data_IF_589377194900
#
_entry.id   IF_589377194900
#
_cell.length_a   1.000
_cell.length_b   1.000
_cell.length_c   1.000
_cell.angle_alpha   90.00
_cell.angle_beta   90.00
_cell.angle_gamma   90.00
#
_symmetry.space_group_name_H-M   'P 1'
#
loop_
_entity.id
_entity.type
_entity.pdbx_description
1 polymer ?
#
# COMPACT_ATOMS: atom_id res chain seq x y z
N UNK A 1 -70.94 65.02 -20.88
CA UNK A 1 -70.34 64.57 -22.41
C UNK A 1 -68.93 64.87 -21.97
N UNK A 2 -68.38 63.63 -21.51
CA UNK A 2 -66.92 63.47 -21.38
C UNK A 2 -66.14 62.11 -21.81
N UNK A 3 -65.57 62.18 -22.70
CA UNK A 3 -64.84 61.29 -23.03
C UNK A 3 -63.99 60.94 -22.38
N UNK A 4 -63.75 59.44 -21.72
CA UNK A 4 -61.91 59.34 -20.66
C UNK A 4 -61.39 58.42 -22.38
N UNK A 5 -60.20 58.76 -22.21
CA UNK A 5 -59.19 58.01 -22.91
C UNK A 5 -58.47 56.51 -21.94
N UNK A 6 -58.56 55.80 -22.37
CA UNK A 6 -57.81 54.59 -21.53
C UNK A 6 -56.48 54.81 -22.10
N UNK A 7 -55.24 55.00 -21.22
CA UNK A 7 -53.45 54.71 -21.15
C UNK A 7 -53.45 53.01 -20.94
N UNK A 8 -53.18 52.31 -22.24
CA UNK A 8 -52.44 51.70 -22.01
C UNK A 8 -51.21 51.65 -21.53
N UNK A 9 -51.07 50.71 -20.17
CA UNK A 9 -49.33 50.46 -19.59
C UNK A 9 -48.60 49.43 -20.37
N UNK A 10 -47.64 49.70 -20.92
CA UNK A 10 -46.58 48.94 -21.59
C UNK A 10 -45.97 48.82 -20.43
N UNK A 11 -45.41 47.57 -19.65
CA UNK A 11 -44.65 46.78 -18.85
C UNK A 11 -43.60 46.41 -19.49
N UNK A 12 -42.27 46.73 -18.67
CA UNK A 12 -40.71 46.34 -19.13
C UNK A 12 -40.80 44.80 -19.42
N UNK A 13 -39.75 43.81 -21.05
CA UNK A 13 -39.98 42.93 -21.07
C UNK A 13 -39.23 41.96 -19.80
N UNK A 14 -40.12 40.91 -19.72
CA UNK A 14 -39.02 39.99 -18.70
C UNK A 14 -38.34 39.03 -19.22
N UNK A 15 -36.84 39.85 -18.78
CA UNK A 15 -35.91 38.91 -19.45
C UNK A 15 -36.25 37.00 -18.91
N UNK A 16 -35.68 36.43 -19.79
CA UNK A 16 -35.62 34.83 -20.09
C UNK A 16 -34.67 34.68 -19.29
N UNK A 17 -35.53 33.77 -18.10
CA UNK A 17 -34.66 32.89 -17.14
C UNK A 17 -33.79 32.16 -17.47
N UNK A 18 -32.48 32.35 -17.39
CA UNK A 18 -30.74 31.88 -17.60
C UNK A 18 -31.21 30.15 -17.23
N UNK A 19 -31.29 29.22 -17.86
CA UNK A 19 -31.36 27.62 -17.63
C UNK A 19 -29.63 27.38 -16.92
N UNK A 20 -29.65 26.36 -16.06
CA UNK A 20 -28.17 25.92 -15.46
C UNK A 20 -27.53 25.72 -16.28
N UNK A 21 -26.27 27.20 -16.48
CA UNK A 21 -25.25 26.67 -17.23
C UNK A 21 -24.51 25.55 -16.87
N UNK A 22 -24.09 24.86 -18.42
CA UNK A 22 -23.29 23.63 -18.30
C UNK A 22 -21.95 23.89 -17.40
N UNK A 23 -21.16 23.08 -16.56
CA UNK A 23 -20.50 23.19 -16.00
C UNK A 23 -19.25 23.30 -17.36
N UNK A 24 -18.33 24.10 -16.86
CA UNK A 24 -16.98 24.54 -17.90
C UNK A 24 -16.32 23.07 -17.82
N UNK A 25 -16.35 22.33 -18.89
CA UNK A 25 -15.88 21.38 -19.39
C UNK A 25 -14.08 22.17 -19.06
N UNK A 26 -13.32 21.82 -18.03
CA UNK A 26 -12.08 22.07 -18.16
C UNK A 26 -11.32 20.49 -19.39
N UNK A 27 -10.17 21.18 -20.28
CA UNK A 27 -9.60 20.79 -21.58
C UNK A 27 -10.20 18.97 -21.52
N UNK A 28 -9.73 18.92 -22.92
CA UNK A 28 -10.43 17.54 -23.04
C UNK A 28 -9.47 16.59 -23.43
N UNK A 29 -9.59 16.30 -21.74
CA UNK A 29 -8.81 14.79 -21.42
C UNK A 29 -9.98 14.51 -20.78
N UNK A 30 -11.19 13.25 -21.48
CA UNK A 30 -11.97 12.19 -21.43
C UNK A 30 -11.46 11.99 -19.95
N UNK A 31 -12.13 11.33 -18.76
CA UNK A 31 -11.76 11.09 -17.69
C UNK A 31 -11.78 9.55 -17.85
N UNK A 32 -10.70 8.57 -17.61
CA UNK A 32 -10.75 7.21 -17.88
C UNK A 32 -10.77 6.51 -16.64
N UNK A 33 -11.15 5.18 -16.33
CA UNK A 33 -11.43 4.10 -15.81
C UNK A 33 -9.93 4.06 -14.93
N UNK A 34 -8.95 4.40 -15.55
CA UNK A 34 -7.46 4.37 -15.45
C UNK A 34 -6.80 5.61 -14.64
N UNK A 35 -7.17 6.92 -15.01
CA UNK A 35 -7.38 8.45 -14.43
C UNK A 35 -8.08 7.87 -13.19
N UNK A 36 -8.70 7.88 -13.05
CA UNK A 36 -9.82 7.74 -11.53
C UNK A 36 -8.77 7.39 -10.93
N UNK A 37 -8.78 5.68 -11.15
CA UNK A 37 -8.02 4.54 -9.87
C UNK A 37 -6.50 5.28 -10.07
N UNK A 38 -5.75 5.90 -10.79
CA UNK A 38 -4.43 6.49 -10.18
C UNK A 38 -4.77 7.63 -9.10
N UNK A 39 -5.56 8.50 -9.53
CA UNK A 39 -5.54 9.40 -8.50
C UNK A 39 -6.68 9.08 -7.31
N UNK A 40 -7.27 8.24 -6.66
CA UNK A 40 -7.85 7.35 -6.10
C UNK A 40 -6.34 6.58 -5.27
N UNK A 41 -5.35 5.98 -5.94
CA UNK A 41 -4.15 5.52 -5.33
C UNK A 41 -3.24 6.74 -4.54
N UNK A 42 -3.69 7.69 -5.01
CA UNK A 42 -2.76 9.05 -5.32
C UNK A 42 -3.63 9.67 -3.74
N UNK A 43 -4.37 9.49 -3.21
CA UNK A 43 -5.55 9.45 -2.27
C UNK A 43 -4.52 8.62 -1.09
N UNK A 44 -4.40 7.05 -1.29
CA UNK A 44 -3.77 6.54 -0.08
C UNK A 44 -2.60 6.85 0.30
N UNK A 45 -1.77 7.98 -0.08
CA UNK A 45 -0.35 7.86 0.04
C UNK A 45 -0.83 8.93 1.58
N UNK A 46 -2.23 9.64 1.77
CA UNK A 46 -2.16 10.78 3.03
C UNK A 46 -3.57 10.00 3.98
N UNK A 47 -4.26 8.75 3.36
CA UNK A 47 -5.60 8.18 3.70
C UNK A 47 -6.06 6.76 3.33
N UNK A 48 -6.14 6.12 4.40
CA UNK A 48 -6.32 4.56 4.63
C UNK A 48 -7.65 4.57 3.22
N UNK A 49 -7.20 3.43 2.37
CA UNK A 49 -8.13 3.03 1.20
C UNK A 49 -9.41 2.89 1.79
N UNK A 50 -9.88 2.54 2.80
CA UNK A 50 -11.37 1.79 3.28
C UNK A 50 -11.77 3.29 2.81
N UNK A 51 -11.41 4.78 3.04
CA UNK A 51 -11.79 5.92 3.43
C UNK A 51 -12.10 6.45 1.90
N UNK A 52 -11.11 5.75 1.29
CA UNK A 52 -11.19 6.07 -1.01
C UNK A 52 -12.61 5.83 -1.49
N UNK A 53 -13.51 6.40 -1.30
CA UNK A 53 -14.81 6.42 -1.60
C UNK A 53 -14.91 6.98 -3.28
N UNK A 54 -16.44 6.21 -3.68
CA UNK A 54 -16.59 6.91 -5.15
C UNK A 54 -17.19 8.52 -4.86
N UNK A 55 -17.80 8.48 -3.84
CA UNK A 55 -17.89 10.16 -3.17
C UNK A 55 -17.07 10.79 -2.91
N UNK A 56 -15.94 10.33 -2.27
CA UNK A 56 -14.56 11.00 -1.91
C UNK A 56 -13.88 11.59 -3.08
N UNK A 57 -13.67 10.23 -3.79
CA UNK A 57 -13.09 10.52 -5.63
C UNK A 57 -13.39 11.53 -6.30
N UNK A 58 -15.36 11.62 -6.25
CA UNK A 58 -16.08 12.78 -7.30
C UNK A 58 -15.95 13.83 -6.55
N UNK A 59 -16.13 13.74 -5.61
CA UNK A 59 -15.82 15.15 -5.09
C UNK A 59 -14.31 15.62 -5.20
N UNK A 60 -13.39 15.16 -5.33
CA UNK A 60 -11.88 15.46 -5.43
C UNK A 60 -11.64 15.75 -6.63
N UNK A 61 -12.22 15.15 -7.53
CA UNK A 61 -12.46 15.43 -9.41
C UNK A 61 -13.21 16.34 -9.27
N UNK A 62 -14.26 17.19 -8.84
CA UNK A 62 -15.09 17.92 -9.16
C UNK A 62 -16.36 17.27 -10.18
N UNK A 63 -16.72 16.32 -10.08
CA UNK A 63 -17.19 15.58 -10.99
C UNK A 63 -18.74 14.94 -9.89
N UNK A 64 -19.95 14.00 -10.63
CA UNK A 64 -20.32 13.63 -10.13
C UNK A 64 -20.03 12.29 -9.75
N UNK A 65 -20.57 11.74 -8.56
CA UNK A 65 -20.20 9.84 -8.10
C UNK A 65 -20.83 8.89 -9.39
N UNK A 66 -21.99 9.86 -9.68
CA UNK A 66 -22.74 8.67 -10.41
C UNK A 66 -21.77 8.81 -12.08
N UNK A 67 -20.75 9.50 -12.42
CA UNK A 67 -20.01 9.43 -13.48
C UNK A 67 -18.56 8.74 -12.88
N UNK A 68 -18.24 8.89 -11.84
CA UNK A 68 -17.45 7.60 -11.03
C UNK A 68 -17.80 6.29 -11.43
N UNK A 69 -19.00 6.17 -10.70
CA UNK A 69 -19.97 4.82 -10.85
C UNK A 69 -19.68 4.11 -12.47
N UNK A 70 -19.99 5.31 -13.20
CA UNK A 70 -20.02 4.32 -14.43
C UNK A 70 -18.76 3.89 -14.82
N UNK A 71 -17.80 4.75 -14.74
CA UNK A 71 -16.57 4.18 -15.38
C UNK A 71 -15.70 3.44 -14.22
N UNK A 72 -16.21 2.80 -12.84
CA UNK A 72 -15.96 1.93 -12.10
C UNK A 72 -16.08 0.61 -11.41
N UNK A 73 -17.66 1.32 -11.69
CA UNK A 73 -18.20 0.15 -11.42
C UNK A 73 -19.17 -0.25 -10.37
N UNK A 74 -18.71 0.50 -8.86
CA UNK A 74 -18.49 0.61 -7.76
C UNK A 74 -17.33 0.96 -6.63
N UNK A 75 -17.58 0.52 -5.42
CA UNK A 75 -16.80 0.40 -4.57
C UNK A 75 -15.97 -0.95 -4.83
N UNK A 76 -16.36 -1.85 -4.45
CA UNK A 76 -15.29 -3.43 -4.70
C UNK A 76 -14.37 -3.08 -5.95
N UNK A 77 -15.37 -2.94 -6.63
CA UNK A 77 -14.37 -2.43 -8.17
C UNK A 77 -12.83 -1.81 -8.23
N UNK A 78 -13.21 -0.16 -7.61
CA UNK A 78 -12.80 0.56 -7.11
C UNK A 78 -11.46 0.16 -6.10
N UNK A 79 -11.76 -0.58 -4.97
CA UNK A 79 -10.56 -1.08 -3.93
C UNK A 79 -9.59 -1.99 -4.86
N UNK A 80 -10.48 -2.76 -5.59
CA UNK A 80 -9.69 -3.42 -6.44
C UNK A 80 -9.00 -3.26 -7.53
N UNK A 81 -9.29 -1.95 -8.34
CA UNK A 81 -8.59 -1.16 -9.04
C UNK A 81 -7.48 -0.62 -8.61
N UNK A 82 -7.79 0.36 -7.39
CA UNK A 82 -6.42 0.75 -6.32
C UNK A 82 -5.43 -0.03 -6.65
N UNK A 83 -5.91 -1.17 -5.78
CA UNK A 83 -5.35 -2.40 -5.26
C UNK A 83 -4.50 -3.00 -6.49
N UNK A 84 -5.04 -3.20 -7.62
CA UNK A 84 -4.32 -3.65 -8.82
C UNK A 84 -3.20 -2.48 -9.03
N UNK A 85 -3.47 -1.07 -9.15
CA UNK A 85 -2.57 -0.02 -9.90
C UNK A 85 -1.62 0.25 -8.70
N UNK A 86 -1.79 -0.04 -7.35
CA UNK A 86 -0.49 -0.24 -6.72
C UNK A 86 0.78 -1.29 -6.87
N UNK A 87 0.17 -2.53 -7.22
CA UNK A 87 0.97 -3.42 -7.29
C UNK A 87 1.90 -3.26 -8.89
N UNK A 88 1.10 -2.22 -9.93
CA UNK A 88 1.32 -2.14 -10.65
C UNK A 88 2.77 -1.53 -10.86
N UNK A 89 2.60 -0.40 -10.08
CA UNK A 89 3.30 1.00 -9.63
C UNK A 89 4.54 0.25 -9.09
N UNK A 90 4.12 -0.94 -7.80
CA UNK A 90 5.03 -1.31 -7.32
C UNK A 90 6.18 -2.38 -8.33
N UNK A 91 5.39 -3.21 -9.10
CA UNK A 91 6.46 -4.47 -10.29
C UNK A 91 7.56 -3.78 -11.13
N UNK A 92 6.93 -2.17 -11.58
CA UNK A 92 7.90 -1.32 -12.45
C UNK A 92 8.88 -1.21 -11.22
N UNK A 93 8.98 -0.98 -10.17
CA UNK A 93 9.96 -0.42 -9.60
C UNK A 93 10.91 -1.40 -9.28
N UNK A 94 10.39 -2.67 -9.36
CA UNK A 94 11.11 -3.97 -8.61
C UNK A 94 12.55 -4.01 -9.68
N UNK A 95 13.58 -4.90 -8.86
CA UNK A 95 14.84 -5.09 -9.47
C UNK A 95 14.85 -5.57 -10.40
N UNK A 96 15.76 -5.80 -11.55
CA UNK A 96 16.24 -6.99 -12.10
C UNK A 96 16.66 -7.92 -11.46
N UNK A 97 16.72 -9.07 -11.13
CA UNK A 97 17.63 -9.60 -10.97
C UNK A 97 18.72 -10.47 -11.23
N UNK A 98 19.95 -10.54 -10.52
CA UNK A 98 21.03 -10.69 -10.95
C UNK A 98 21.42 -12.17 -10.60
N UNK A 99 21.06 -13.10 -9.98
CA UNK A 99 20.87 -14.22 -9.91
C UNK A 99 21.84 -14.26 -8.56
N UNK A 100 22.45 -13.60 -8.07
CA UNK A 100 22.59 -13.34 -6.53
C UNK A 100 21.84 -13.61 -5.70
N UNK A 101 21.15 -14.28 -5.36
CA UNK A 101 19.60 -14.12 -4.47
C UNK A 101 19.74 -13.27 -3.05
N UNK A 102 20.70 -13.31 -2.54
CA UNK A 102 20.68 -12.19 -1.25
C UNK A 102 20.91 -10.59 -1.60
N UNK A 103 21.75 -10.20 -2.57
CA UNK A 103 21.47 -9.05 -3.23
C UNK A 103 20.04 -8.98 -3.76
N UNK A 104 19.36 -9.92 -4.61
CA UNK A 104 17.98 -9.78 -4.71
C UNK A 104 16.98 -9.62 -3.85
N UNK A 105 17.13 -10.37 -3.08
CA UNK A 105 16.40 -10.64 -1.39
C UNK A 105 16.25 -9.08 -1.43
N UNK A 106 17.40 -8.67 -1.22
CA UNK A 106 17.45 -7.62 -0.24
C UNK A 106 16.92 -6.38 -1.17
N UNK A 107 17.58 -6.39 -2.49
CA UNK A 107 16.82 -5.16 -3.11
C UNK A 107 15.65 -5.14 -3.22
N UNK A 108 14.72 -6.39 -3.55
CA UNK A 108 13.43 -6.51 -3.55
C UNK A 108 12.48 -6.03 -2.67
N UNK A 109 12.92 -6.38 -0.81
CA UNK A 109 12.09 -6.06 0.00
C UNK A 109 12.75 -4.66 0.49
N UNK A 110 13.51 -4.19 0.23
CA UNK A 110 14.02 -2.61 0.21
C UNK A 110 12.72 -1.68 -0.46
N UNK A 111 12.94 -2.19 -1.73
CA UNK A 111 11.75 -1.48 -2.90
C UNK A 111 10.28 -1.81 -2.13
N UNK A 112 9.98 -2.80 -1.93
CA UNK A 112 8.92 -2.97 -1.26
C UNK A 112 8.83 -2.18 0.13
N UNK A 113 9.24 -2.32 0.80
CA UNK A 113 9.23 -1.50 2.12
C UNK A 113 9.00 0.00 1.61
N UNK A 114 9.90 0.72 0.87
CA UNK A 114 9.67 2.27 0.54
C UNK A 114 8.30 2.29 -0.06
N UNK A 115 8.09 1.50 -1.11
CA UNK A 115 6.91 1.80 -1.87
C UNK A 115 5.20 1.71 -0.63
N UNK A 116 5.64 0.39 0.43
CA UNK A 116 4.94 0.90 1.68
C UNK A 116 4.36 1.89 2.16
N UNK A 117 5.37 2.30 2.64
CA UNK A 117 5.78 3.89 3.26
C UNK A 117 5.06 4.76 2.48
N UNK A 118 5.40 4.93 1.10
CA UNK A 118 5.00 5.68 0.07
C UNK A 118 3.37 5.77 0.09
N UNK A 119 3.01 4.89 0.05
CA UNK A 119 1.39 4.17 0.39
C UNK A 119 0.73 4.17 1.55
N UNK A 120 0.76 4.72 2.51
CA UNK A 120 0.25 4.52 3.80
C UNK A 120 -0.76 3.72 4.26
N UNK A 121 -1.95 4.49 2.90
CA UNK A 121 -3.32 4.01 3.37
C UNK A 121 -3.40 2.85 2.72
N UNK A 122 -2.48 2.50 1.98
CA UNK A 122 -2.99 1.02 1.44
C UNK A 122 -2.37 -0.23 2.66
N UNK A 123 -1.03 0.31 3.13
CA UNK A 123 -0.56 -0.79 4.51
C UNK A 123 -1.70 -0.56 5.77
N UNK A 124 -2.39 0.63 5.89
CA UNK A 124 -3.17 0.64 7.16
C UNK A 124 -4.61 -0.85 6.27
N UNK A 125 -4.53 -0.50 5.07
CA UNK A 125 -6.12 -0.93 4.69
C UNK A 125 -5.83 -2.99 4.86
N UNK A 126 -5.01 -2.82 4.27
CA UNK A 126 -4.24 -4.54 4.08
C UNK A 126 -4.22 -4.97 5.87
N UNK A 127 -3.71 -3.74 6.65
CA UNK A 127 -3.50 -4.71 8.15
C UNK A 127 -4.97 -4.80 8.94
N UNK A 128 -5.75 -3.92 8.45
CA UNK A 128 -7.28 -3.65 8.74
C UNK A 128 -8.34 -4.72 8.41
N UNK A 129 -7.97 -5.06 7.19
CA UNK A 129 -8.79 -5.84 6.55
C UNK A 129 -9.29 -7.41 6.75
N UNK A 130 -10.14 -7.77 7.19
CA UNK A 130 -9.90 -9.59 7.07
C UNK A 130 -10.32 -10.04 5.91
N UNK A 131 -9.62 -9.49 4.41
CA UNK A 131 -9.56 -9.94 3.08
C UNK A 131 -7.97 -10.28 2.59
N UNK A 132 -7.86 -10.99 1.83
CA UNK A 132 -6.13 -11.77 1.57
C UNK A 132 -6.60 -11.03 0.32
N UNK A 133 -5.89 -9.16 -0.09
CA UNK A 133 -5.62 -8.78 -1.22
C UNK A 133 -4.44 -8.87 -2.31
N UNK A 134 -3.66 -10.05 -1.82
CA UNK A 134 -2.40 -10.31 -2.43
C UNK A 134 -2.99 -10.15 -4.16
N UNK A 135 -3.75 -11.11 -4.25
CA UNK A 135 -4.73 -10.93 -5.69
C UNK A 135 -5.95 -10.09 -6.17
N UNK A 136 -6.16 -9.73 -6.95
CA UNK A 136 -7.31 -8.99 -7.43
C UNK A 136 -8.35 -9.84 -8.05
N UNK A 137 -9.50 -9.34 -8.44
CA UNK A 137 -10.45 -9.00 -9.41
C UNK A 137 -10.47 -8.23 -10.18
N UNK A 138 -9.74 -8.94 -11.63
CA UNK A 138 -9.57 -7.76 -12.18
C UNK A 138 -10.70 -8.22 -13.76
N UNK A 139 -10.78 -7.44 -14.40
CA UNK A 139 -11.84 -8.10 -15.39
C UNK A 139 -11.07 -8.86 -16.76
N UNK A 140 -11.95 -9.43 -17.75
CA UNK A 140 -11.51 -10.28 -18.57
C UNK A 140 -10.54 -9.78 -19.70
N UNK A 141 -9.23 -9.82 -19.66
CA UNK A 141 -8.42 -9.53 -20.21
C UNK A 141 -7.24 -8.37 -19.65
N UNK A 142 -7.49 -7.89 -18.52
CA UNK A 142 -6.86 -6.79 -17.78
C UNK A 142 -5.93 -7.78 -17.22
N UNK A 143 -4.59 -7.41 -16.39
CA UNK A 143 -3.45 -8.02 -15.97
C UNK A 143 -3.70 -7.89 -14.14
N UNK A 144 -3.37 -8.95 -13.50
CA UNK A 144 -3.22 -8.71 -12.47
C UNK A 144 -1.88 -9.01 -11.46
N UNK A 145 -1.57 -7.36 -11.85
CA UNK A 145 -0.40 -6.92 -11.02
C UNK A 145 -0.11 -7.89 -9.73
N UNK A 146 -1.47 -8.10 -9.07
CA UNK A 146 -0.45 -8.80 -7.18
C UNK A 146 -0.09 -10.22 -8.23
N UNK A 147 -0.38 -10.65 -8.81
CA UNK A 147 0.01 -12.47 -9.38
C UNK A 147 1.60 -12.09 -10.10
N UNK A 148 1.50 -11.22 -10.55
CA UNK A 148 3.30 -10.29 -11.65
C UNK A 148 3.94 -9.87 -9.93
N UNK A 149 3.63 -9.89 -8.85
CA UNK A 149 4.15 -9.32 -7.64
C UNK A 149 4.65 -10.06 -7.27
N UNK A 150 3.85 -11.20 -6.51
CA UNK A 150 3.80 -12.61 -5.91
C UNK A 150 4.79 -13.58 -6.98
N UNK A 151 4.79 -13.49 -8.24
CA UNK A 151 6.23 -13.75 -8.67
C UNK A 151 7.62 -13.43 -8.47
N UNK A 152 7.52 -12.05 -8.45
CA UNK A 152 8.49 -11.77 -8.57
C UNK A 152 9.19 -11.60 -7.37
N UNK A 153 8.38 -11.80 -6.49
CA UNK A 153 8.93 -11.74 -4.64
C UNK A 153 9.31 -13.33 -4.59
N UNK A 154 8.62 -14.13 -5.13
CA UNK A 154 9.10 -15.69 -5.00
C UNK A 154 9.94 -16.23 -5.55
N UNK A 155 10.24 -15.51 -6.84
CA UNK A 155 11.41 -16.09 -7.77
C UNK A 155 12.74 -15.24 -7.48
N UNK A 156 12.80 -14.58 -6.69
CA UNK A 156 14.22 -13.51 -5.40
C UNK A 156 14.45 -14.43 -4.55
N UNK A 157 13.52 -15.00 -3.96
CA UNK A 157 13.54 -16.26 -2.83
C UNK A 157 14.17 -17.42 -3.42
N UNK A 158 13.52 -18.10 -4.85
CA UNK A 158 13.23 -19.50 -5.58
C UNK A 158 14.94 -19.43 -5.55
N UNK A 159 15.52 -18.30 -6.07
CA UNK A 159 17.23 -18.16 -5.90
C UNK A 159 18.04 -19.17 -5.46
N UNK A 160 18.01 -18.72 -4.52
CA UNK A 160 18.47 -19.76 -3.29
C UNK A 160 18.63 -20.94 -3.74
N UNK A 161 17.65 -21.71 -4.12
CA UNK A 161 18.31 -23.11 -4.63
C UNK A 161 17.24 -24.00 -2.91
N UNK A 162 16.59 -23.19 -2.33
CA UNK A 162 15.14 -23.80 -0.72
C UNK A 162 14.51 -24.59 -1.82
N UNK A 163 13.34 -25.65 -0.59
CA UNK A 163 12.96 -26.53 -1.49
C UNK A 163 11.51 -25.78 -1.62
N UNK A 164 10.06 -26.04 -2.36
CA UNK A 164 9.63 -25.33 -2.53
C UNK A 164 8.93 -24.72 -0.98
N UNK A 165 8.63 -25.76 -0.28
CA UNK A 165 8.31 -25.07 1.24
C UNK A 165 8.75 -24.25 1.81
N UNK A 166 10.58 -24.48 1.88
CA UNK A 166 11.32 -23.40 2.30
C UNK A 166 11.01 -22.22 1.61
N UNK A 167 10.89 -21.86 0.39
CA UNK A 167 10.76 -20.72 -0.23
C UNK A 167 9.61 -20.05 -0.02
N UNK A 168 8.03 -20.99 -0.02
CA UNK A 168 7.10 -20.90 0.65
C UNK A 168 6.84 -19.57 1.88
N UNK A 169 7.69 -20.41 2.71
CA UNK A 169 7.97 -20.04 4.10
C UNK A 169 8.72 -18.79 4.25
N UNK A 170 9.78 -18.96 3.40
CA UNK A 170 10.26 -17.46 3.64
C UNK A 170 9.76 -16.70 2.37
N UNK A 171 9.59 -16.55 1.98
CA UNK A 171 8.40 -15.96 1.12
C UNK A 171 7.51 -15.02 1.98
N UNK A 172 6.24 -15.95 2.56
CA UNK A 172 5.60 -15.27 3.49
C UNK A 172 6.20 -14.36 4.57
N UNK A 173 7.24 -14.97 5.22
CA UNK A 173 8.07 -14.19 6.55
C UNK A 173 8.49 -13.13 5.69
N UNK A 174 9.22 -12.78 4.74
CA UNK A 174 9.78 -11.41 4.00
C UNK A 174 8.80 -10.59 3.78
N UNK A 175 7.55 -11.35 3.38
CA UNK A 175 6.27 -10.09 2.81
C UNK A 175 5.73 -9.68 4.17
N UNK A 176 5.52 -10.80 5.53
CA UNK A 176 4.89 -10.25 6.85
C UNK A 176 5.32 -9.42 7.55
N UNK A 177 7.17 -9.49 7.31
CA UNK A 177 7.99 -8.50 8.06
C UNK A 177 7.85 -7.21 7.05
N UNK A 178 8.11 -7.40 6.06
CA UNK A 178 8.38 -5.32 5.60
C UNK A 178 7.00 -5.25 5.75
N UNK A 179 5.62 -5.83 5.41
CA UNK A 179 4.42 -5.16 5.69
C UNK A 179 3.78 -5.02 7.17
N UNK A 180 4.36 -5.22 8.20
CA UNK A 180 4.39 -4.88 9.74
C UNK A 180 5.12 -3.96 10.09
N UNK A 181 6.91 -3.63 9.36
CA UNK A 181 7.59 -2.66 9.54
C UNK A 181 7.16 -0.97 9.17
N UNK A 182 6.85 -1.69 7.58
CA UNK A 182 6.07 -0.23 7.63
C UNK A 182 4.57 0.45 7.88
N UNK A 183 3.44 -0.74 8.39
CA UNK A 183 2.65 -0.44 8.96
C UNK A 183 2.94 0.45 10.38
N UNK A 184 4.19 -0.01 10.80
CA UNK A 184 4.40 0.65 12.22
C UNK A 184 4.78 2.02 12.40
N UNK A 185 6.00 2.18 10.88
CA UNK A 185 6.08 3.39 10.72
C UNK A 185 5.59 4.30 10.23
N UNK A 186 4.72 3.86 9.39
CA UNK A 186 3.11 4.92 9.13
C UNK A 186 2.17 5.20 9.85
N UNK A 187 1.88 4.31 11.44
CA UNK A 187 1.21 4.55 12.23
C UNK A 187 1.73 5.39 13.21
N UNK A 188 3.10 5.99 13.69
CA UNK A 188 3.26 6.38 14.47
C UNK A 188 3.49 5.53 15.31
N UNK A 189 4.07 4.34 15.52
CA UNK A 189 4.19 2.95 16.23
C UNK A 189 5.23 2.59 16.85
N UNK A 190 6.26 3.34 16.66
CA UNK A 190 7.66 3.00 16.64
C UNK A 190 7.68 3.46 18.44
N UNK A 191 8.94 2.68 19.50
CA UNK A 191 9.47 3.25 19.76
C UNK A 191 9.95 5.17 20.13
N UNK A 192 10.57 5.48 18.77
CA UNK A 192 10.87 6.65 18.94
C UNK A 192 10.46 7.59 18.91
N UNK A 193 9.31 7.33 18.37
CA UNK A 193 7.61 8.05 17.94
C UNK A 193 7.27 8.78 19.53
N UNK A 194 7.78 7.57 20.45
CA UNK A 194 6.94 8.01 22.00
C UNK A 194 8.02 7.72 22.97
N UNK A 195 9.49 7.98 22.47
CA UNK A 195 10.44 7.86 23.15
C UNK A 195 10.20 9.18 24.76
N UNK A 196 10.02 10.80 24.97
CA UNK A 196 9.53 10.93 25.61
C UNK A 196 9.06 9.95 26.86
N UNK A 197 7.88 10.17 26.54
CA UNK A 197 7.10 9.00 27.17
C UNK A 197 7.38 7.48 27.89
N UNK A 198 8.07 6.88 26.64
CA UNK A 198 8.52 5.29 27.24
C UNK A 198 9.61 5.94 28.59
N UNK A 199 10.56 6.38 28.02
CA UNK A 199 11.46 6.90 29.24
C UNK A 199 10.89 7.64 30.57
N UNK A 200 10.20 8.48 30.36
CA UNK A 200 9.70 9.12 31.73
C UNK A 200 8.76 8.22 32.40
N UNK A 201 8.24 7.30 31.72
CA UNK A 201 7.23 5.96 32.42
C UNK A 201 7.61 5.27 33.29
N UNK A 202 8.88 4.00 32.20
CA UNK A 202 9.57 3.34 32.35
C UNK A 202 10.94 3.16 33.74
N UNK A 203 11.00 4.53 33.97
CA UNK A 203 12.00 5.07 35.02
C UNK A 203 11.49 5.26 36.48
N UNK A 204 9.82 5.13 36.18
CA UNK A 204 9.41 5.17 37.47
C UNK A 204 8.97 3.76 38.03
N UNK A 205 9.54 2.49 36.98
CA UNK A 205 9.28 1.78 37.88
C UNK A 205 10.73 1.29 38.83
N UNK A 206 10.31 0.12 40.27
CA UNK A 206 11.31 -0.05 40.54
C UNK A 206 12.03 -1.16 39.97
N UNK A 207 13.67 -0.93 40.04
CA UNK A 207 14.91 -1.38 39.21
C UNK A 207 15.05 -2.74 39.95
N UNK A 208 14.42 -3.03 40.73
CA UNK A 208 14.59 -4.12 41.46
C UNK A 208 14.10 -5.38 41.17
N UNK A 209 12.31 -4.60 40.66
CA UNK A 209 11.50 -5.54 40.31
C UNK A 209 11.56 -5.44 38.79
N UNK A 210 12.12 -4.45 38.07
CA UNK A 210 12.44 -4.28 36.69
C UNK A 210 13.54 -4.17 36.10
N UNK A 211 14.84 -5.10 36.36
CA UNK A 211 16.09 -4.93 36.13
C UNK A 211 16.24 -5.12 34.37
N UNK A 212 15.78 -5.91 33.62
CA UNK A 212 16.06 -6.26 31.91
C UNK A 212 14.74 -4.69 31.45
N UNK A 213 13.97 -4.10 31.88
CA UNK A 213 13.55 -2.81 31.42
C UNK A 213 14.22 -1.77 31.54
N UNK A 214 14.79 -1.78 32.63
CA UNK A 214 16.09 -0.37 32.98
C UNK A 214 16.98 -0.98 32.20
N UNK A 215 17.55 -2.06 31.70
CA UNK A 215 18.95 -2.33 30.87
C UNK A 215 18.52 -2.04 29.50
N UNK A 216 17.10 -2.43 29.11
CA UNK A 216 17.20 -1.90 27.55
C UNK A 216 16.77 -0.34 27.49
N UNK A 217 15.97 0.38 28.21
CA UNK A 217 15.06 1.49 28.12
C UNK A 217 15.55 2.51 27.61
N UNK A 218 16.82 2.97 27.70
CA UNK A 218 17.61 4.18 26.47
C UNK A 218 17.44 3.37 25.32
N UNK A 219 17.96 2.33 24.85
CA UNK A 219 17.95 1.86 23.41
C UNK A 219 16.48 1.38 22.80
N UNK A 220 16.01 0.84 23.89
CA UNK A 220 14.87 0.45 23.29
C UNK A 220 13.32 1.91 22.88
N UNK A 221 13.60 2.85 23.97
CA UNK A 221 13.28 4.22 23.39
C UNK A 221 13.50 4.80 22.12
N UNK A 222 15.00 4.58 21.98
CA UNK A 222 15.79 5.31 20.72
C UNK A 222 15.77 4.21 19.26
N UNK A 223 14.98 3.34 19.36
CA UNK A 223 14.74 2.47 18.13
C UNK A 223 14.30 2.83 17.33
N UNK A 224 15.15 2.91 16.03
CA UNK A 224 14.30 3.56 14.71
C UNK A 224 13.79 2.21 13.92
N UNK A 225 12.48 2.72 13.31
CA UNK A 225 11.93 1.46 12.58
C UNK A 225 13.40 1.17 11.27
N UNK A 226 13.50 2.16 10.65
CA UNK A 226 14.80 1.57 9.40
C UNK A 226 15.77 0.56 9.93
N UNK A 227 15.99 0.90 11.25
CA UNK A 227 17.29 -0.15 11.47
C UNK A 227 16.31 -1.11 11.86
N UNK A 228 15.38 -0.75 12.34
CA UNK A 228 14.70 -2.52 13.00
C UNK A 228 14.10 -3.58 11.72
N UNK A 229 13.63 -2.61 10.93
CA UNK A 229 13.63 -3.51 9.15
C UNK A 229 14.53 -4.08 9.04
N UNK A 230 16.07 -3.32 8.64
CA UNK A 230 17.05 -3.81 8.04
C UNK A 230 17.23 -4.91 9.11
N UNK A 231 17.92 -4.59 9.98
CA UNK A 231 17.87 -5.80 10.61
C UNK A 231 17.15 -7.18 10.95
N UNK A 232 15.77 -6.87 10.91
CA UNK A 232 15.10 -8.35 10.44
C UNK A 232 14.87 -8.81 9.13
N UNK A 233 15.56 -7.91 8.06
CA UNK A 233 15.67 -8.48 6.61
C UNK A 233 16.38 -9.04 6.70
N UNK A 234 18.12 -8.66 7.35
CA UNK A 234 19.40 -9.24 7.61
C UNK A 234 19.30 -10.69 8.12
N UNK A 235 18.81 -10.68 9.61
CA UNK A 235 18.77 -11.99 10.26
C UNK A 235 17.79 -12.92 9.55
N UNK A 236 16.52 -12.62 8.87
CA UNK A 236 15.85 -13.36 7.98
C UNK A 236 16.70 -14.18 6.48
N UNK A 237 17.74 -13.06 5.94
CA UNK A 237 18.37 -13.51 4.59
C UNK A 237 19.55 -14.40 5.42
N UNK A 238 20.34 -14.07 6.30
CA UNK A 238 20.99 -15.08 7.20
C UNK A 238 20.91 -16.43 7.43
N UNK A 239 19.53 -16.88 7.97
CA UNK A 239 18.63 -17.55 8.33
C UNK A 239 18.42 -18.72 6.82
N UNK A 240 17.87 -18.17 5.74
CA UNK A 240 17.86 -18.69 4.71
C UNK A 240 19.54 -18.78 4.02
N UNK A 241 20.66 -18.45 4.55
CA UNK A 241 22.02 -18.66 4.15
C UNK A 241 22.04 -19.77 4.68
N UNK A 242 22.03 -20.24 5.83
CA UNK A 242 22.39 -20.97 6.96
C UNK A 242 21.98 -22.86 6.28
N UNK A 243 20.97 -22.75 5.86
CA UNK A 243 20.17 -23.45 5.37
C UNK A 243 20.81 -23.57 3.88
N UNK A 244 20.58 -23.02 2.56
CA UNK A 244 21.46 -23.12 1.60
C UNK A 244 22.86 -23.74 1.75
N UNK A 245 23.85 -23.35 2.65
CA UNK A 245 25.21 -23.86 3.03
C UNK A 245 25.16 -25.32 4.00
N UNK A 246 23.75 -25.57 4.10
CA UNK A 246 23.54 -27.19 4.59
C UNK A 246 23.22 -27.96 3.49
N UNK A 247 22.94 -27.20 2.69
CA UNK A 247 22.09 -28.59 1.12
C UNK A 247 23.38 -28.38 0.16
N UNK A 248 23.80 -27.32 0.12
CA UNK A 248 25.66 -27.21 -0.71
C UNK A 248 26.82 -27.99 0.10
N UNK A 249 26.22 -28.83 1.75
CA UNK A 249 27.73 -29.47 1.80
C UNK A 249 27.39 -31.20 1.33
N UNK A 250 29.21 -31.39 1.14
CA UNK A 250 29.29 -32.95 0.39
C UNK A 250 28.91 -34.29 1.49
N UNK A 251 28.48 -33.99 2.88
CA UNK A 251 28.23 -34.73 3.26
C UNK A 251 26.94 -35.62 3.18
N UNK A 252 26.05 -34.64 2.49
CA UNK A 252 24.52 -34.83 2.41
C UNK A 252 24.59 -35.52 1.02
N UNK A 253 25.22 -35.35 -0.10
CA UNK A 253 25.30 -36.15 -1.46
C UNK A 253 25.24 -37.55 -1.28
N UNK A 254 26.25 -38.24 0.08
CA UNK A 254 26.09 -39.76 -0.03
C UNK A 254 25.13 -40.36 0.44
N UNK A 255 24.11 -40.43 1.74
CA UNK A 255 23.04 -40.96 1.76
C UNK A 255 21.76 -40.83 0.63
N UNK A 256 21.77 -40.06 -0.23
CA UNK A 256 21.06 -40.14 -0.98
C UNK A 256 21.09 -41.05 -2.80
N UNK A 257 22.66 -40.95 -2.65
CA UNK A 257 22.90 -42.26 -3.54
C UNK A 257 22.86 -43.39 -2.96
N UNK A 258 22.98 -44.10 -1.89
CA UNK A 258 22.34 -44.90 -1.49
C UNK A 258 21.35 -45.84 -1.14
N UNK A 259 20.12 -44.98 -1.50
CA UNK A 259 18.50 -45.74 -1.44
C UNK A 259 17.95 -46.32 -2.74
#
# INVERSE_FOLDING_TARGET
MGMRSRLSGDGPPRRPKRGPGRPATRGNNALSKREIISFALGLCRHEPLQNVSIVRVANELGVTPALIHYYVGGRDPLTSGVMNRFYEALVEQLPAQTLQWRTDVTAVFDTIYVHYIRYSGVVAYVMSHNRFRLFQLVEPGERDFGADFFERVTGAVRIAGLSPQRTAMYSHLLLQHVLSSAYQQTSHQLPEDHQAFLVSRLRKLDTSETPNTHFVLESFAALRGDDAFRTGLSLITEAMGREVAVRRSPARKRKSAQR
#
